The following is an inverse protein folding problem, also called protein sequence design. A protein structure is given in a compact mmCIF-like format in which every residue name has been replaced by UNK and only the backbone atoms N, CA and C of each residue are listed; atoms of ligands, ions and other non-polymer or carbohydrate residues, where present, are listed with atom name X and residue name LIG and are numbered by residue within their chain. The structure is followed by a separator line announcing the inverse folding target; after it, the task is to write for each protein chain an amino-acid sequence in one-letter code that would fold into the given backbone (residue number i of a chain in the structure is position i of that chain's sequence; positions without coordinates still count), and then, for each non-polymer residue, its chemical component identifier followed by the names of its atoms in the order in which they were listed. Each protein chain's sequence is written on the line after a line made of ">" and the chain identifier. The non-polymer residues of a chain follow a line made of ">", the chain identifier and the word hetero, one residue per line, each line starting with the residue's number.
data_IF_277463710836
#
_entry.id   IF_277463710836
#
_cell.length_a   1.000
_cell.length_b   1.000
_cell.length_c   1.000
_cell.angle_alpha   90.00
_cell.angle_beta   90.00
_cell.angle_gamma   90.00
#
_symmetry.space_group_name_H-M   'P 1'
#
loop_
_entity.id
_entity.type
_entity.pdbx_description
1 polymer ?
#
# COMPACT_ATOMS: atom_id res chain seq x y z
N UNK A 1 2.91 7.19 -5.53
CA UNK A 1 1.40 7.91 -5.69
C UNK A 1 0.89 8.03 -6.99
N UNK A 2 0.39 7.39 -7.67
CA UNK A 2 -0.46 7.39 -8.67
C UNK A 2 -1.98 8.27 -8.63
N UNK A 3 -2.41 7.87 -7.33
CA UNK A 3 -3.55 8.40 -6.69
C UNK A 3 -3.80 9.27 -5.97
N UNK A 4 -2.62 10.50 -6.05
CA UNK A 4 -2.24 11.87 -5.42
C UNK A 4 -1.86 12.73 -6.51
N UNK A 5 -2.17 13.80 -6.53
CA UNK A 5 -2.12 15.20 -7.21
C UNK A 5 -1.36 16.39 -6.08
N UNK A 6 -0.27 16.72 -6.28
CA UNK A 6 0.84 17.50 -5.50
C UNK A 6 0.38 19.24 -6.24
N UNK A 7 0.51 19.90 -5.35
CA UNK A 7 0.32 21.68 -5.87
C UNK A 7 1.38 22.57 -4.89
N UNK A 8 1.58 23.42 -5.23
CA UNK A 8 2.17 24.60 -3.71
C UNK A 8 0.86 25.34 -4.04
N UNK A 9 0.85 25.40 -2.23
CA UNK A 9 -0.53 26.28 -1.76
C UNK A 9 0.35 28.15 -2.02
N UNK A 10 -0.56 28.99 -1.46
CA UNK A 10 -0.65 30.47 -1.92
C UNK A 10 0.58 30.56 -0.68
N UNK A 11 0.98 30.32 -0.18
CA UNK A 11 2.56 30.42 0.75
C UNK A 11 3.55 29.52 0.14
N UNK A 12 3.17 29.09 -0.53
CA UNK A 12 4.62 28.50 -1.46
C UNK A 12 5.00 27.02 -0.50
N UNK A 13 3.97 26.52 0.06
CA UNK A 13 4.11 25.08 0.84
C UNK A 13 3.64 23.75 -0.07
N UNK A 14 4.10 22.72 0.35
CA UNK A 14 3.59 21.64 -0.84
C UNK A 14 2.37 20.83 0.28
N UNK A 15 1.53 20.42 -1.28
CA UNK A 15 0.33 20.24 -0.22
C UNK A 15 -0.27 19.45 -1.50
N UNK A 16 -1.46 18.59 -0.75
CA UNK A 16 -1.74 17.23 -1.58
C UNK A 16 -3.15 16.50 -1.38
N UNK A 17 -3.47 16.20 -2.63
CA UNK A 17 -4.83 15.63 -2.65
C UNK A 17 -5.21 14.27 -3.48
N UNK A 18 -6.19 13.81 -3.27
CA UNK A 18 -6.52 12.50 -3.29
C UNK A 18 -7.10 11.87 -4.70
N UNK A 19 -6.84 11.43 -5.37
CA UNK A 19 -8.15 10.80 -6.69
C UNK A 19 -8.38 9.56 -6.93
N UNK A 20 -8.98 8.98 -7.30
CA UNK A 20 -9.28 7.47 -7.59
C UNK A 20 -9.62 7.10 -6.11
N UNK A 21 -11.44 7.65 -6.14
CA UNK A 21 -12.05 7.33 -5.14
C UNK A 21 -12.77 5.60 -5.48
N UNK A 22 -13.13 5.32 -6.16
CA UNK A 22 -13.48 4.01 -6.65
C UNK A 22 -13.55 3.10 -5.50
N UNK A 23 -12.14 2.96 -5.11
CA UNK A 23 -12.42 1.73 -3.45
C UNK A 23 -13.06 2.24 -2.35
N UNK A 24 -13.09 3.81 -2.20
CA UNK A 24 -13.44 4.50 -0.98
C UNK A 24 -14.08 3.71 0.06
N UNK A 25 -14.35 2.91 0.89
CA UNK A 25 -15.13 2.56 1.95
C UNK A 25 -14.35 2.31 3.22
N UNK A 26 -15.20 2.15 4.56
CA UNK A 26 -14.93 2.14 5.43
C UNK A 26 -13.93 0.80 6.05
N UNK A 27 -12.42 1.18 6.21
CA UNK A 27 -11.55 -0.24 6.46
C UNK A 27 -10.82 0.09 7.65
N UNK A 28 -10.07 -1.04 7.77
CA UNK A 28 -8.34 -0.34 8.47
C UNK A 28 -7.59 0.07 8.35
N UNK A 29 -7.49 1.31 9.16
CA UNK A 29 -5.94 2.55 8.39
C UNK A 29 -5.42 1.87 8.55
N UNK A 30 -4.31 0.67 8.87
CA UNK A 30 -2.99 0.34 8.79
C UNK A 30 -3.20 -0.42 7.09
N UNK A 31 -4.39 -1.53 6.72
CA UNK A 31 -4.86 -1.93 5.77
C UNK A 31 -4.50 -0.71 4.40
N UNK A 32 -4.87 0.61 4.51
CA UNK A 32 -4.87 2.18 3.78
C UNK A 32 -3.35 1.94 3.23
N UNK A 33 -2.62 1.91 4.89
CA UNK A 33 -1.13 2.22 4.82
C UNK A 33 -0.54 1.68 4.28
N UNK A 34 -0.98 -0.41 4.60
CA UNK A 34 -0.26 -1.42 3.73
C UNK A 34 -0.13 -0.65 2.30
N UNK A 35 -1.26 -0.17 1.79
CA UNK A 35 -0.90 -0.19 -0.06
C UNK A 35 -0.46 0.83 -0.46
N UNK A 36 -0.14 2.03 0.53
CA UNK A 36 0.90 3.13 0.36
C UNK A 36 2.38 2.90 0.52
N UNK A 37 2.59 1.81 1.37
CA UNK A 37 4.36 1.66 1.60
C UNK A 37 4.97 0.32 1.04
N UNK A 38 4.16 -0.68 0.91
CA UNK A 38 4.23 -1.92 0.01
C UNK A 38 5.11 -1.85 -1.55
N UNK A 39 5.38 -0.12 -1.60
CA UNK A 39 6.02 -0.17 -2.98
C UNK A 39 7.38 0.30 -2.79
N UNK A 40 7.92 0.54 -1.54
CA UNK A 40 9.43 -0.17 -1.14
C UNK A 40 10.19 -1.19 -1.27
N UNK A 41 11.33 -1.02 -1.62
CA UNK A 41 12.39 -2.57 -1.41
C UNK A 41 11.43 -3.33 -0.05
N UNK A 42 11.83 -4.60 -0.19
CA UNK A 42 11.40 -5.17 1.11
C UNK A 42 12.66 -5.10 2.31
N UNK A 43 13.68 -5.07 2.29
CA UNK A 43 14.75 -4.26 3.26
C UNK A 43 15.21 -3.35 3.51
N UNK A 44 14.44 -2.51 2.97
CA UNK A 44 13.99 -0.76 3.66
C UNK A 44 12.40 -0.95 4.69
N UNK A 45 11.52 -2.14 4.12
CA UNK A 45 10.23 -1.93 4.67
C UNK A 45 10.88 -2.69 6.18
N UNK A 46 11.97 -4.13 6.24
CA UNK A 46 11.86 -4.56 7.04
C UNK A 46 12.87 -3.87 8.31
N UNK A 47 13.73 -2.60 7.87
CA UNK A 47 13.95 -2.01 8.81
C UNK A 47 13.30 -0.67 9.24
N UNK A 48 12.72 -0.36 8.90
CA UNK A 48 11.85 0.75 8.95
C UNK A 48 10.07 0.98 9.31
N UNK A 49 9.53 -0.47 9.24
CA UNK A 49 8.30 -0.85 9.77
C UNK A 49 7.83 0.32 10.93
N UNK A 50 8.34 -0.10 11.77
CA UNK A 50 8.08 0.64 12.85
C UNK A 50 8.24 2.32 13.33
N UNK A 51 9.22 2.72 12.35
CA UNK A 51 9.62 4.34 12.71
C UNK A 51 8.34 5.03 10.91
N UNK A 52 8.03 4.30 10.23
CA UNK A 52 7.24 4.77 9.49
C UNK A 52 5.68 5.07 10.25
N UNK A 53 5.43 3.98 11.02
CA UNK A 53 3.91 4.12 11.66
C UNK A 53 4.23 4.90 12.44
N UNK A 54 5.62 4.85 13.71
CA UNK A 54 5.36 6.15 14.44
C UNK A 54 5.13 7.78 13.78
N UNK A 55 5.94 7.43 12.27
CA UNK A 55 5.40 8.63 11.81
C UNK A 55 4.38 8.99 11.01
N UNK A 56 3.46 8.24 10.78
CA UNK A 56 1.76 8.01 10.82
C UNK A 56 0.82 8.62 11.69
N UNK A 57 1.10 8.29 13.04
CA UNK A 57 0.78 8.11 13.96
C UNK A 57 1.22 9.71 14.55
N UNK A 58 2.18 10.40 14.00
CA UNK A 58 2.60 11.71 14.88
C UNK A 58 2.24 12.58 13.96
N UNK A 59 1.74 12.33 12.84
CA UNK A 59 1.62 13.27 11.79
C UNK A 59 -0.39 13.08 11.76
N UNK A 60 -0.83 11.87 12.03
CA UNK A 60 -2.38 11.42 12.38
C UNK A 60 -3.01 12.48 13.26
N UNK A 61 -1.73 12.82 14.47
CA UNK A 61 -2.39 12.67 15.91
C UNK A 61 -2.20 14.69 15.21
N UNK A 62 -1.55 15.17 14.67
CA UNK A 62 -1.27 16.53 14.35
C UNK A 62 -2.44 16.94 13.80
N UNK A 63 -2.72 16.40 12.54
CA UNK A 63 -4.25 16.98 12.19
C UNK A 63 -5.36 17.09 12.49
N UNK A 64 -5.46 15.13 13.01
CA UNK A 64 -6.26 15.14 13.72
C UNK A 64 -7.18 14.68 15.03
N UNK A 65 -6.12 15.29 16.13
CA UNK A 65 -6.12 15.01 17.32
C UNK A 65 -6.17 13.35 18.09
N UNK A 66 -6.17 12.57 17.03
CA UNK A 66 -6.43 11.16 17.51
C UNK A 66 -4.98 10.51 17.58
N UNK A 67 -5.26 10.15 18.97
CA UNK A 67 -3.81 9.24 19.31
C UNK A 67 -3.55 7.99 19.41
N UNK A 68 -3.21 7.59 18.59
CA UNK A 68 -2.85 5.55 18.11
C UNK A 68 -1.82 5.09 18.44
N UNK A 69 -2.38 3.85 18.82
CA UNK A 69 -0.98 3.04 19.86
C UNK A 69 -0.29 2.33 18.45
N UNK A 70 0.75 2.45 18.93
CA UNK A 70 1.76 1.97 17.84
C UNK A 70 2.10 0.47 17.73
N UNK A 71 2.23 -0.10 19.20
CA UNK A 71 1.87 -1.65 19.21
C UNK A 71 0.74 -2.29 18.53
N UNK A 72 -0.26 -1.95 18.47
CA UNK A 72 -1.54 -2.22 17.75
C UNK A 72 -1.34 -2.12 16.57
N UNK A 73 -0.92 -0.99 16.04
CA UNK A 73 -0.79 -0.54 14.89
C UNK A 73 0.81 -1.56 14.26
N UNK A 74 1.38 -2.18 14.68
CA UNK A 74 2.97 -2.89 14.34
C UNK A 74 2.33 -4.22 14.56
N UNK A 75 1.30 -4.46 15.84
CA UNK A 75 0.41 -5.92 15.35
C UNK A 75 -0.40 -6.01 14.27
N UNK A 76 -1.09 -4.86 13.74
CA UNK A 76 -2.21 -5.16 12.48
C UNK A 76 -1.47 -5.15 11.19
N UNK A 77 -0.24 -4.21 11.12
CA UNK A 77 0.76 -4.03 10.13
C UNK A 77 1.28 -5.53 10.03
N UNK A 78 2.01 -6.14 10.93
CA UNK A 78 2.37 -7.64 10.23
C UNK A 78 1.45 -8.46 10.53
N UNK A 79 -0.06 -8.84 10.34
CA UNK A 79 -1.26 -9.47 10.47
C UNK A 79 -1.39 -8.95 8.95
N UNK A 80 -1.78 -7.51 8.53
CA UNK A 80 -1.76 -7.18 7.21
C UNK A 80 -1.11 -7.87 6.01
N UNK A 81 0.54 -7.67 6.49
CA UNK A 81 1.24 -7.93 5.44
C UNK A 81 1.37 -9.71 5.30
N UNK A 82 0.62 -10.87 5.82
CA UNK A 82 1.03 -11.51 5.68
C UNK A 82 0.00 -11.97 4.97
N UNK A 83 -2.02 -11.76 5.31
CA UNK A 83 -2.56 -11.84 4.47
C UNK A 83 -2.83 -10.62 3.63
N UNK A 84 -2.16 -10.30 2.82
CA UNK A 84 -2.29 -9.14 1.85
C UNK A 84 -1.08 -9.74 0.58
N UNK A 85 0.10 -10.49 1.07
CA UNK A 85 1.07 -11.27 0.55
C UNK A 85 -0.03 -12.09 -0.33
N UNK A 86 -0.65 -12.95 0.27
CA UNK A 86 -1.92 -14.68 -0.15
C UNK A 86 -2.82 -13.61 -1.08
N UNK A 87 -3.15 -12.52 -1.20
CA UNK A 87 -4.39 -11.55 -1.68
C UNK A 87 -3.73 -11.17 -2.98
N UNK A 88 -2.27 -10.51 -2.87
CA UNK A 88 -1.67 -10.23 -4.33
C UNK A 88 -1.54 -11.48 -4.83
N UNK A 89 -0.98 -12.55 -4.42
CA UNK A 89 -0.79 -13.70 -5.20
C UNK A 89 -1.88 -14.60 -6.36
N UNK A 90 -2.96 -14.29 -5.24
CA UNK A 90 -4.49 -14.56 -5.78
C UNK A 90 -4.50 -13.93 -6.65
N UNK A 91 -4.60 -12.99 -6.73
CA UNK A 91 -5.04 -11.53 -7.85
C UNK A 91 -4.07 -11.80 -8.74
N UNK A 92 -2.88 -11.93 -9.01
CA UNK A 92 -2.09 -11.75 -10.26
C UNK A 92 -2.09 -13.07 -10.49
N UNK A 93 -2.94 -14.23 -10.08
CA UNK A 93 -3.07 -15.49 -10.69
C UNK A 93 -4.23 -15.69 -11.15
N UNK A 94 -5.36 -15.31 -10.67
CA UNK A 94 -6.28 -14.70 -11.54
C UNK A 94 -6.69 -13.76 -13.26
N UNK A 95 -6.02 -12.71 -12.46
CA UNK A 95 -5.84 -12.37 -13.85
C UNK A 95 -4.35 -12.70 -14.84
N UNK A 96 -3.73 -13.52 -14.96
CA UNK A 96 -2.60 -14.34 -15.74
C UNK A 96 -3.73 -15.23 -16.24
N UNK A 97 -4.59 -16.06 -15.41
CA UNK A 97 -5.27 -17.29 -15.88
C UNK A 97 -6.49 -16.45 -16.84
N UNK A 98 -6.99 -14.86 -16.60
CA UNK A 98 -7.89 -14.77 -17.38
C UNK A 98 -7.56 -13.83 -18.64
N UNK A 99 -6.13 -13.83 -19.00
CA UNK A 99 -5.32 -12.98 -19.84
C UNK A 99 -5.03 -13.94 -21.13
N UNK A 100 -4.50 -15.09 -20.05
CA UNK A 100 -3.49 -16.07 -21.08
C UNK A 100 -4.12 -17.02 -20.89
N UNK A 101 -4.07 -18.20 -21.68
CA UNK A 101 -5.21 -19.32 -21.86
C UNK A 101 -4.13 -20.58 -21.79
N UNK A 102 -4.44 -21.24 -21.08
CA UNK A 102 -3.52 -22.35 -20.34
C UNK A 102 -2.93 -23.34 -21.46
N UNK A 103 -3.11 -23.24 -22.59
CA UNK A 103 -2.03 -23.62 -23.81
C UNK A 103 -1.01 -22.67 -24.32
N UNK A 104 -1.06 -21.39 -23.90
CA UNK A 104 0.01 -20.45 -24.14
C UNK A 104 1.16 -20.21 -23.06
N UNK A 105 0.77 -20.64 -21.99
CA UNK A 105 1.56 -20.94 -21.05
C UNK A 105 2.90 -21.65 -20.98
N UNK A 106 3.00 -22.72 -22.21
CA UNK A 106 4.44 -23.49 -22.39
C UNK A 106 5.10 -22.60 -23.50
N UNK A 107 4.46 -21.41 -23.98
CA UNK A 107 5.06 -20.44 -24.67
C UNK A 107 6.29 -19.37 -24.10
N UNK A 108 5.71 -19.29 -22.66
CA UNK A 108 6.34 -18.32 -21.70
C UNK A 108 7.90 -19.07 -21.47
N UNK A 109 8.72 -18.27 -21.90
CA UNK A 109 9.98 -18.58 -21.31
C UNK A 109 11.01 -17.70 -20.82
N UNK A 110 10.04 -17.16 -20.44
CA UNK A 110 10.98 -15.42 -19.61
C UNK A 110 9.84 -14.55 -19.05
N UNK A 111 10.46 -14.27 -17.73
CA UNK A 111 9.08 -13.40 -16.94
C UNK A 111 9.50 -12.20 -17.77
N UNK A 112 9.98 -11.90 -18.69
CA UNK A 112 10.01 -10.90 -19.54
C UNK A 112 9.53 -10.80 -21.42
N UNK A 113 8.60 -12.38 -21.07
CA UNK A 113 8.13 -12.52 -22.61
C UNK A 113 6.69 -12.44 -22.20
N UNK A 114 5.94 -11.60 -21.07
CA UNK A 114 4.69 -11.65 -20.74
C UNK A 114 4.42 -9.86 -20.62
#
# INVERSE_FOLDING_TARGET
>A
ADNAYFWRNADGELDCGLIDWGGAAPQNFISVLTGSITGAEGEELAEHDVPLLQCFKDEYFRECGIDLDVREMERQWHLTYVTYLLYLAMHVEQDIRRLVKPEEWKTITSLMDA
#
